data_IF_699446415415
#
_entry.id   IF_699446415415
#
_cell.length_a   1.000
_cell.length_b   1.000
_cell.length_c   1.000
_cell.angle_alpha   90.00
_cell.angle_beta   90.00
_cell.angle_gamma   90.00
#
_symmetry.space_group_name_H-M   'P 1'
#
loop_
_entity.id
_entity.type
_entity.pdbx_description
1 polymer ?
#
# COMPACT_ATOMS: atom_id res chain seq x y z
N UNK A 1 -24.16 -36.37 -20.14
CA UNK A 1 -23.99 -36.43 -18.67
C UNK A 1 -22.23 -35.96 -18.16
N UNK A 2 -21.75 -37.04 -18.60
CA UNK A 2 -19.95 -36.79 -18.64
C UNK A 2 -19.51 -35.07 -19.41
N UNK A 3 -20.09 -34.87 -20.14
CA UNK A 3 -19.71 -33.28 -20.37
C UNK A 3 -19.88 -32.19 -19.28
N UNK A 4 -21.19 -32.32 -18.93
CA UNK A 4 -21.54 -31.35 -18.19
C UNK A 4 -20.90 -31.58 -16.72
N UNK A 5 -20.61 -32.68 -16.65
CA UNK A 5 -19.71 -32.86 -15.52
C UNK A 5 -18.01 -32.55 -15.20
N UNK A 6 -17.39 -31.83 -16.78
CA UNK A 6 -15.92 -31.65 -17.27
C UNK A 6 -16.71 -30.22 -17.25
N UNK A 7 -17.55 -29.79 -17.55
CA UNK A 7 -17.72 -27.98 -17.03
C UNK A 7 -18.24 -27.35 -16.15
N UNK A 8 -18.49 -28.16 -15.33
CA UNK A 8 -18.55 -27.67 -13.48
C UNK A 8 -17.41 -27.93 -13.67
N UNK A 9 -16.24 -29.03 -13.23
CA UNK A 9 -15.29 -29.06 -12.99
C UNK A 9 -14.20 -27.98 -13.36
N UNK A 10 -14.70 -27.58 -15.07
CA UNK A 10 -13.69 -26.48 -15.32
C UNK A 10 -14.03 -25.07 -14.77
N UNK A 11 -15.74 -24.57 -14.51
CA UNK A 11 -15.86 -23.73 -13.86
C UNK A 11 -15.83 -23.53 -12.83
N UNK A 12 -15.60 -24.38 -11.74
CA UNK A 12 -15.08 -24.66 -9.95
C UNK A 12 -13.25 -24.33 -10.57
N UNK A 13 -12.37 -24.94 -11.13
CA UNK A 13 -11.25 -24.33 -11.07
C UNK A 13 -11.33 -23.22 -11.47
N UNK A 14 -11.63 -21.89 -12.10
CA UNK A 14 -11.87 -20.68 -12.75
C UNK A 14 -11.65 -19.60 -11.58
N UNK A 15 -12.14 -20.33 -10.32
CA UNK A 15 -12.93 -19.82 -9.31
C UNK A 15 -11.37 -19.37 -8.08
N UNK A 16 -10.26 -20.03 -8.28
CA UNK A 16 -9.39 -20.47 -7.22
C UNK A 16 -8.14 -19.35 -7.59
N UNK A 17 -8.55 -18.30 -8.57
CA UNK A 17 -7.05 -17.52 -9.06
C UNK A 17 -7.52 -16.19 -8.22
N UNK A 18 -8.22 -16.01 -7.19
CA UNK A 18 -8.22 -14.48 -6.52
C UNK A 18 -6.51 -14.53 -5.80
N UNK A 19 -5.46 -14.30 -6.61
CA UNK A 19 -4.13 -14.42 -5.88
C UNK A 19 -4.32 -12.64 -5.33
N UNK A 20 -4.50 -12.42 -3.93
CA UNK A 20 -4.55 -11.02 -3.48
C UNK A 20 -3.04 -10.61 -3.80
N UNK A 21 -2.35 -10.26 -5.15
CA UNK A 21 -1.18 -9.72 -5.72
C UNK A 21 -1.24 -8.52 -4.94
N UNK A 22 -0.70 -8.50 -3.81
CA UNK A 22 0.12 -7.26 -2.93
C UNK A 22 0.77 -6.58 -4.42
N UNK A 23 0.41 -5.73 -4.24
CA UNK A 23 1.04 -4.51 -5.31
C UNK A 23 2.09 -3.90 -4.63
N UNK A 24 3.12 -4.38 -4.57
CA UNK A 24 4.07 -4.28 -4.30
C UNK A 24 5.24 -2.60 -4.76
N UNK A 25 5.66 -1.74 -3.99
CA UNK A 25 6.69 -1.01 -5.12
C UNK A 25 8.14 -0.60 -4.26
N UNK A 26 9.30 -1.15 -5.19
CA UNK A 26 10.60 -0.80 -4.37
C UNK A 26 10.98 0.47 -4.31
N UNK A 27 11.37 0.83 -3.51
CA UNK A 27 12.08 1.87 -2.82
C UNK A 27 12.89 3.13 -4.20
N UNK A 28 13.69 2.47 -5.60
CA UNK A 28 14.04 2.80 -6.23
C UNK A 28 12.95 3.35 -7.16
N UNK A 29 11.85 2.90 -7.18
CA UNK A 29 11.06 3.36 -8.36
C UNK A 29 9.84 4.45 -7.14
N UNK A 30 9.42 4.07 -6.44
CA UNK A 30 8.96 4.98 -5.53
C UNK A 30 9.71 6.41 -5.29
N UNK A 31 10.92 6.45 -5.12
CA UNK A 31 11.41 7.86 -5.03
C UNK A 31 11.28 8.46 -6.45
N UNK A 32 11.26 8.04 -7.30
CA UNK A 32 10.91 8.45 -9.00
C UNK A 32 9.34 9.27 -9.11
N UNK A 33 8.54 8.66 -7.78
CA UNK A 33 7.18 9.59 -7.80
C UNK A 33 7.27 10.46 -6.56
N UNK A 34 8.25 10.82 -5.79
CA UNK A 34 8.31 11.80 -4.85
C UNK A 34 7.43 13.41 -5.34
N UNK A 35 7.72 13.67 -6.33
CA UNK A 35 7.42 15.01 -6.87
C UNK A 35 6.26 15.48 -7.94
N UNK A 36 5.35 14.00 -8.03
CA UNK A 36 4.49 13.60 -8.67
C UNK A 36 3.19 14.04 -8.15
N UNK A 37 2.12 14.78 -8.73
CA UNK A 37 1.00 15.86 -7.98
C UNK A 37 0.00 14.70 -7.79
N UNK A 38 -0.14 13.51 -8.43
CA UNK A 38 -0.55 12.44 -8.55
C UNK A 38 -0.75 11.11 -7.93
N UNK A 39 0.16 11.59 -6.85
CA UNK A 39 1.03 10.52 -6.18
C UNK A 39 0.42 10.89 -4.69
N UNK A 40 0.73 10.10 -3.74
CA UNK A 40 0.17 10.62 -1.95
C UNK A 40 1.22 9.60 -1.40
N UNK A 41 2.12 9.99 -0.80
CA UNK A 41 2.58 9.17 -0.10
C UNK A 41 2.15 8.84 1.73
N UNK A 42 1.28 8.14 1.82
CA UNK A 42 1.05 7.65 3.24
C UNK A 42 1.81 6.76 4.47
N UNK A 43 1.93 7.73 5.57
CA UNK A 43 2.31 6.71 6.62
C UNK A 43 1.79 6.50 7.41
N UNK A 44 1.01 5.25 8.15
CA UNK A 44 0.65 4.37 8.65
C UNK A 44 1.17 3.80 10.14
N UNK A 45 2.35 4.37 10.09
CA UNK A 45 3.47 4.55 11.53
C UNK A 45 2.32 5.55 12.58
N UNK A 46 3.19 5.36 14.20
CA UNK A 46 2.76 6.35 15.34
C UNK A 46 3.00 7.88 14.66
N UNK A 47 2.54 8.79 15.51
CA UNK A 47 2.98 10.04 15.73
C UNK A 47 4.19 10.38 16.00
N UNK A 48 4.36 9.46 17.08
CA UNK A 48 6.17 9.13 17.79
C UNK A 48 7.23 9.16 16.36
N UNK A 49 7.00 7.97 15.69
CA UNK A 49 7.82 7.29 14.79
C UNK A 49 7.88 8.26 13.64
N UNK A 50 6.90 9.00 13.42
CA UNK A 50 6.87 9.89 12.06
C UNK A 50 7.72 11.54 13.08
N UNK A 51 7.76 11.63 13.82
CA UNK A 51 8.06 13.10 14.39
C UNK A 51 9.58 12.36 15.12
N UNK A 52 9.62 11.59 15.56
CA UNK A 52 11.67 11.40 15.57
C UNK A 52 12.44 10.53 15.18
N UNK A 53 11.93 9.77 14.26
CA UNK A 53 12.62 9.05 13.19
C UNK A 53 12.81 9.60 11.74
N UNK A 54 11.85 11.03 11.26
CA UNK A 54 11.52 11.63 10.34
C UNK A 54 10.09 11.42 9.74
N UNK A 55 10.12 11.34 8.01
CA UNK A 55 8.91 10.87 7.26
C UNK A 55 9.44 10.88 5.85
N UNK A 56 8.75 10.60 4.76
CA UNK A 56 8.63 10.71 3.67
C UNK A 56 8.25 11.86 3.05
N UNK A 57 8.87 12.96 2.33
CA UNK A 57 9.00 14.30 1.95
C UNK A 57 7.03 13.99 1.64
N UNK A 58 6.12 15.25 2.23
CA UNK A 58 4.47 15.73 1.99
C UNK A 58 4.00 14.27 2.33
N UNK A 59 4.49 13.12 2.87
CA UNK A 59 3.43 12.36 3.76
C UNK A 59 2.55 12.62 4.40
N UNK A 60 1.28 12.07 4.30
CA UNK A 60 0.17 12.36 5.22
C UNK A 60 0.46 10.83 6.16
N UNK A 61 0.33 11.57 7.54
CA UNK A 61 0.30 10.57 8.56
C UNK A 61 -1.39 10.11 8.95
N UNK A 62 -1.60 8.85 8.89
CA UNK A 62 -2.59 8.52 9.47
C UNK A 62 -2.25 6.85 10.15
N UNK A 63 -2.28 6.85 11.24
CA UNK A 63 -1.81 5.80 11.96
C UNK A 63 -2.98 4.72 11.69
N UNK A 64 -1.84 3.77 11.11
CA UNK A 64 -2.82 2.00 11.02
C UNK A 64 -4.26 1.90 12.02
N UNK A 65 -4.15 1.83 13.65
CA UNK A 65 -5.26 1.71 13.68
C UNK A 65 -6.71 2.59 13.73
N UNK A 66 -6.23 4.08 13.47
CA UNK A 66 -6.78 5.05 13.29
C UNK A 66 -7.58 5.24 11.84
N UNK A 67 -6.89 4.46 10.71
CA UNK A 67 -7.16 4.38 9.60
C UNK A 67 -8.34 4.37 8.95
N UNK A 68 -9.29 3.13 9.61
CA UNK A 68 -10.68 2.69 9.04
C UNK A 68 -11.82 4.28 9.65
N UNK A 69 -11.60 4.54 10.74
CA UNK A 69 -12.08 5.80 11.30
C UNK A 69 -12.07 7.27 10.52
N UNK A 70 -10.81 7.13 10.10
CA UNK A 70 -10.21 8.64 9.17
C UNK A 70 -10.64 8.09 7.63
N UNK A 71 -11.00 7.08 7.21
CA UNK A 71 -11.01 6.99 5.71
C UNK A 71 -11.71 8.22 5.18
N UNK A 72 -12.41 8.46 5.45
CA UNK A 72 -13.52 9.96 4.82
C UNK A 72 -12.41 10.77 4.46
N UNK A 73 -11.19 11.24 4.84
CA UNK A 73 -10.04 11.94 4.94
C UNK A 73 -9.30 11.51 3.88
N UNK A 74 -9.66 10.39 3.40
CA UNK A 74 -8.50 9.89 2.08
C UNK A 74 -9.46 10.03 0.92
N UNK A 75 -10.71 10.11 0.94
CA UNK A 75 -11.82 10.63 -0.26
C UNK A 75 -11.37 11.50 -1.26
N UNK A 76 -10.83 12.30 -0.71
CA UNK A 76 -10.07 13.93 -1.13
C UNK A 76 -9.06 13.46 -2.31
N UNK A 77 -8.41 11.82 -1.60
CA UNK A 77 -7.09 11.42 -2.64
C UNK A 77 -7.50 10.14 -3.46
N UNK A 78 -9.05 10.05 -3.79
CA UNK A 78 -9.36 8.67 -5.02
C UNK A 78 -8.97 8.65 -5.64
N UNK A 79 -8.64 9.85 -6.71
CA UNK A 79 -7.77 9.80 -8.09
C UNK A 79 -6.67 9.62 -7.76
N UNK A 80 -5.77 9.78 -6.88
CA UNK A 80 -4.61 9.52 -6.81
C UNK A 80 -3.87 8.22 -6.36
N UNK A 81 -2.64 7.93 -6.82
CA UNK A 81 -1.83 6.54 -6.48
C UNK A 81 -1.50 6.91 -4.66
N UNK A 82 -1.74 6.10 -4.18
CA UNK A 82 -1.33 5.94 -2.71
C UNK A 82 -0.38 5.04 -2.78
N UNK A 83 0.87 5.43 -2.22
CA UNK A 83 2.08 4.44 -1.39
C UNK A 83 1.68 4.40 -0.32
N UNK A 84 1.19 3.35 0.28
CA UNK A 84 1.34 3.40 1.85
C UNK A 84 2.72 2.70 2.30
N UNK A 85 3.08 3.19 3.62
CA UNK A 85 4.32 2.74 4.36
C UNK A 85 4.10 2.66 5.48
N UNK A 86 4.60 1.86 6.57
CA UNK A 86 5.30 1.63 7.75
C UNK A 86 6.58 1.95 8.07
N UNK A 87 7.26 1.51 9.01
CA UNK A 87 8.15 1.05 9.72
C UNK A 87 8.90 -0.38 8.75
N UNK A 88 8.94 -1.24 8.64
CA UNK A 88 9.36 -1.95 7.96
C UNK A 88 8.17 -3.21 6.96
N UNK A 89 6.97 -2.85 7.22
CA UNK A 89 5.62 -3.46 6.04
C UNK A 89 4.83 -3.98 6.33
N UNK A 90 4.61 -4.46 7.61
CA UNK A 90 3.73 -5.33 8.01
C UNK A 90 2.52 -4.42 8.57
N UNK A 91 2.50 -3.02 9.11
CA UNK A 91 1.17 -2.12 9.22
C UNK A 91 0.79 -1.93 8.11
N UNK A 92 1.52 -1.49 6.93
CA UNK A 92 1.40 -1.14 5.63
C UNK A 92 0.56 -1.68 4.74
N UNK A 93 0.83 -3.32 4.81
CA UNK A 93 0.36 -4.53 3.86
C UNK A 93 -1.28 -4.58 4.96
N UNK A 94 -1.69 -4.49 5.68
CA UNK A 94 -2.62 -4.68 6.53
C UNK A 94 -3.50 -3.12 6.13
N UNK A 95 -2.85 -2.12 6.06
CA UNK A 95 -3.61 -0.87 5.84
C UNK A 95 -3.80 -0.99 3.78
N UNK A 96 -2.59 -1.23 3.13
CA UNK A 96 -3.34 -1.48 1.91
C UNK A 96 -4.81 -2.46 1.27
N UNK A 97 -4.41 -3.78 2.51
CA UNK A 97 -5.80 -4.21 1.97
C UNK A 97 -6.98 -3.77 2.46
N UNK A 98 -6.93 -3.29 3.37
CA UNK A 98 -8.14 -2.41 3.68
C UNK A 98 -8.71 -0.79 2.59
N UNK A 99 -7.42 -0.36 2.41
CA UNK A 99 -7.99 0.62 1.47
C UNK A 99 -8.12 0.16 0.11
N UNK A 100 -7.87 -1.23 -0.49
CA UNK A 100 -8.07 -1.43 -2.02
C UNK A 100 -9.73 -1.95 -1.88
N UNK A 101 -10.36 -2.60 -0.30
CA UNK A 101 -11.27 -2.84 -0.37
C UNK A 101 -12.72 -1.75 -0.19
N UNK A 102 -12.03 -0.81 -0.03
CA UNK A 102 -12.78 0.91 -0.20
C UNK A 102 -12.14 1.30 -1.22
N UNK A 103 -12.29 0.66 -2.55
CA UNK A 103 -11.65 1.22 -3.61
C UNK A 103 -10.25 2.06 -3.96
N UNK A 104 -10.11 2.48 -3.26
CA UNK A 104 -8.40 3.14 -3.26
C UNK A 104 -7.43 2.55 -4.39
N UNK A 105 -6.79 2.68 -4.98
CA UNK A 105 -5.48 2.72 -6.04
C UNK A 105 -4.38 2.59 -4.97
N UNK A 106 -3.94 1.97 -4.47
CA UNK A 106 -2.81 1.76 -3.17
C UNK A 106 -1.79 0.81 -3.78
N UNK A 107 -0.90 1.12 -3.00
CA UNK A 107 0.85 -0.16 -3.44
C UNK A 107 1.47 0.18 -2.22
N UNK A 108 1.43 -1.02 -1.76
CA UNK A 108 3.10 -0.98 -0.69
C UNK A 108 4.34 -0.67 -0.89
N UNK A 109 4.72 0.06 -0.33
CA UNK A 109 6.42 -0.02 0.10
C UNK A 109 6.39 -0.97 0.34
N UNK A 110 7.75 -1.68 -0.61
CA UNK A 110 8.37 -2.85 0.35
C UNK A 110 9.49 -2.46 1.31
N UNK A 111 10.07 -3.23 2.34
CA UNK A 111 11.02 -2.84 3.31
C UNK A 111 10.77 -1.51 4.08
N UNK A 112 9.52 -0.75 3.76
CA UNK A 112 8.85 0.58 4.42
C UNK A 112 9.88 1.33 4.47
N UNK A 113 10.31 2.89 5.75
CA UNK A 113 10.74 3.42 5.84
C UNK A 113 12.52 3.23 6.39
N UNK A 114 12.37 1.66 6.66
CA UNK A 114 14.11 1.34 7.01
C UNK A 114 14.16 1.39 5.52
N UNK A 115 13.56 0.77 4.41
CA UNK A 115 14.41 0.46 2.94
C UNK A 115 14.66 1.65 2.56
N UNK A 116 13.25 2.93 2.75
CA UNK A 116 13.70 4.21 2.39
C UNK A 116 14.92 4.91 2.75
N UNK A 117 15.04 5.12 4.17
CA UNK A 117 16.53 5.48 4.81
C UNK A 117 17.93 4.43 4.41
N UNK A 118 17.83 2.85 4.38
CA UNK A 118 19.07 3.01 3.75
C UNK A 118 19.19 3.17 2.18
N UNK A 119 18.45 3.01 1.68
CA UNK A 119 18.20 3.40 0.18
C UNK A 119 19.21 5.02 -0.07
N UNK A 120 18.84 5.90 0.79
CA UNK A 120 19.71 7.41 0.88
C UNK A 120 20.76 7.45 1.52
N UNK A 121 21.26 6.47 2.66
CA UNK A 121 22.41 6.19 3.03
C UNK A 121 23.12 5.52 2.60
N UNK A 122 23.00 4.77 1.35
CA UNK A 122 23.63 4.30 0.22
C UNK A 122 24.18 5.01 -0.82
N UNK A 123 23.83 5.94 -0.74
CA UNK A 123 24.06 7.01 -2.19
C UNK A 123 24.80 8.42 -1.57
N UNK A 124 25.55 8.00 -0.28
CA UNK A 124 26.58 9.30 0.47
C UNK A 124 27.84 8.76 0.33
#
# INVERSE_FOLDING_TARGET
MRLIRLIIYLFFLIIFTSCDDEENILVQDAVKLLDQEDVLFLDVRTPQEFKYEGSIKNALLIPVNDLEKKITMLEAYKSKNIIVYCRSGRRSKMATKLLKKKNFNVTNLEGGFIAWRKYFSSKR
#
